data_IF_779588130992
#
_entry.id   IF_779588130992
#
_cell.length_a   1.000
_cell.length_b   1.000
_cell.length_c   1.000
_cell.angle_alpha   90.00
_cell.angle_beta   90.00
_cell.angle_gamma   90.00
#
_symmetry.space_group_name_H-M   'P 1'
#
loop_
_entity.id
_entity.type
_entity.pdbx_description
1 polymer ?
#
# COMPACT_ATOMS: atom_id res chain seq x y z
N UNK A 1 -29.13 -51.99 -19.27
CA UNK A 1 -28.23 -51.80 -18.64
C UNK A 1 -28.29 -49.52 -18.79
N UNK A 2 -29.71 -48.81 -18.18
CA UNK A 2 -30.19 -48.80 -16.80
C UNK A 2 -29.16 -48.07 -15.86
N UNK A 3 -28.56 -46.45 -15.81
CA UNK A 3 -28.49 -45.91 -14.81
C UNK A 3 -28.13 -44.51 -15.59
N UNK A 4 -28.95 -43.28 -15.31
CA UNK A 4 -30.19 -43.22 -14.15
C UNK A 4 -30.22 -41.77 -14.27
N UNK A 5 -30.90 -40.50 -14.72
CA UNK A 5 -31.53 -39.61 -14.73
C UNK A 5 -31.63 -38.80 -13.11
N UNK A 6 -30.80 -37.26 -13.37
CA UNK A 6 -30.95 -36.20 -12.37
C UNK A 6 -30.41 -36.88 -10.71
N UNK A 7 -29.67 -35.62 -10.23
CA UNK A 7 -30.75 -34.52 -9.17
C UNK A 7 -29.74 -33.74 -9.39
N UNK A 8 -30.27 -32.18 -9.18
CA UNK A 8 -30.36 -30.81 -8.97
C UNK A 8 -29.51 -30.44 -7.81
N UNK A 9 -28.67 -30.22 -7.49
CA UNK A 9 -28.35 -29.19 -6.28
C UNK A 9 -28.07 -27.62 -6.62
N UNK A 10 -29.30 -27.09 -6.34
CA UNK A 10 -29.54 -25.69 -6.32
C UNK A 10 -29.65 -25.64 -4.85
N UNK A 11 -28.72 -25.15 -3.88
CA UNK A 11 -29.77 -24.12 -2.78
C UNK A 11 -28.37 -23.81 -2.17
N UNK A 12 -28.52 -22.25 -2.37
CA UNK A 12 -27.98 -21.43 -1.56
C UNK A 12 -27.07 -21.51 -0.35
N UNK A 13 -25.91 -21.42 -0.17
CA UNK A 13 -25.02 -20.65 0.79
C UNK A 13 -24.87 -19.67 0.80
N UNK A 14 -25.80 -18.18 1.92
CA UNK A 14 -24.95 -17.27 2.59
C UNK A 14 -24.93 -16.09 1.20
N UNK A 15 -26.06 -15.32 1.42
CA UNK A 15 -25.78 -13.64 1.01
C UNK A 15 -23.97 -12.97 2.03
N UNK A 16 -23.04 -13.77 1.68
CA UNK A 16 -21.60 -13.28 2.18
C UNK A 16 -20.99 -12.52 1.53
N UNK A 17 -21.17 -10.92 1.93
CA UNK A 17 -19.75 -10.06 1.44
C UNK A 17 -19.00 -9.83 0.06
N UNK A 18 -20.24 -9.83 -1.02
CA UNK A 18 -19.34 -9.34 -2.04
C UNK A 18 -18.75 -7.67 -2.01
N UNK A 19 -19.35 -6.95 -1.15
CA UNK A 19 -18.72 -5.63 -1.01
C UNK A 19 -17.26 -5.74 -0.07
N UNK A 20 -16.68 -7.05 0.55
CA UNK A 20 -15.89 -6.52 1.07
C UNK A 20 -14.42 -7.15 0.13
N UNK A 21 -14.44 -7.80 -0.94
CA UNK A 21 -13.17 -7.77 -1.81
C UNK A 21 -13.17 -6.57 -2.35
N UNK A 22 -14.29 -5.55 -2.97
CA UNK A 22 -14.08 -4.18 -3.56
C UNK A 22 -13.42 -3.65 -2.44
N UNK A 23 -14.02 -3.03 -1.00
CA UNK A 23 -13.16 -2.52 -0.80
C UNK A 23 -11.54 -2.23 -0.41
N UNK A 24 -11.16 -3.85 0.47
CA UNK A 24 -9.82 -4.00 0.50
C UNK A 24 -8.86 -4.30 -0.67
N UNK A 25 -9.56 -4.31 -1.90
CA UNK A 25 -8.63 -3.94 -3.01
C UNK A 25 -8.37 -2.43 -3.35
N UNK A 26 -10.00 -1.79 -3.25
CA UNK A 26 -9.41 -0.69 -3.60
C UNK A 26 -8.89 0.22 -2.24
N UNK A 27 -8.52 -0.40 -1.08
CA UNK A 27 -7.24 0.46 -0.25
C UNK A 27 -6.04 -0.38 -0.47
N UNK A 28 -5.82 -1.06 -0.92
CA UNK A 28 -4.43 -1.66 -1.46
C UNK A 28 -4.14 -1.22 -2.68
N UNK A 29 -4.70 -1.18 -3.60
CA UNK A 29 -4.60 -0.39 -4.64
C UNK A 29 -4.03 1.24 -4.78
N UNK A 30 -4.87 1.95 -3.71
CA UNK A 30 -4.53 3.52 -3.09
C UNK A 30 -3.19 3.31 -2.46
N UNK A 31 -2.99 2.30 -1.05
CA UNK A 31 -1.77 2.34 -1.38
C UNK A 31 -0.75 2.24 -1.75
N UNK A 32 -1.10 1.35 -3.02
CA UNK A 32 0.15 0.88 -4.02
C UNK A 32 0.56 2.23 -4.92
N UNK A 33 -0.25 2.86 -5.23
CA UNK A 33 -0.66 4.33 -5.65
C UNK A 33 0.11 5.49 -4.71
N UNK A 34 -0.18 5.49 -3.18
CA UNK A 34 0.52 6.14 -2.34
C UNK A 34 1.73 5.83 -2.24
N UNK A 35 2.22 4.75 -2.63
CA UNK A 35 4.07 4.26 -1.99
C UNK A 35 4.88 5.05 -3.10
N UNK A 36 4.43 4.76 -4.49
CA UNK A 36 5.02 4.99 -6.03
C UNK A 36 5.10 6.46 -5.75
N UNK A 37 4.18 7.25 -5.61
CA UNK A 37 3.85 8.73 -5.65
C UNK A 37 4.70 9.46 -4.11
N UNK A 38 5.32 8.59 -3.20
CA UNK A 38 5.93 8.46 -2.14
C UNK A 38 7.29 9.14 -2.16
N UNK A 39 7.62 7.62 -3.06
CA UNK A 39 8.73 7.39 -3.39
C UNK A 39 9.66 8.53 -4.50
N UNK A 40 8.47 8.57 -5.39
CA UNK A 40 8.91 9.76 -6.97
C UNK A 40 8.78 10.83 -6.22
N UNK A 41 8.48 11.10 -5.21
CA UNK A 41 8.35 12.96 -4.61
C UNK A 41 6.99 13.58 -6.00
N UNK A 42 6.09 12.98 -6.09
CA UNK A 42 4.69 13.04 -7.02
C UNK A 42 4.15 14.86 -6.00
N UNK A 43 3.96 15.65 -7.34
CA UNK A 43 3.90 16.98 -6.07
C UNK A 43 2.51 17.14 -5.49
N UNK A 44 1.63 16.36 -6.09
CA UNK A 44 0.14 15.94 -5.04
C UNK A 44 -0.02 15.22 -4.24
N UNK A 45 1.28 14.44 -3.98
CA UNK A 45 0.98 13.43 -2.56
C UNK A 45 0.14 13.54 -1.82
N UNK A 46 0.35 14.72 -0.90
CA UNK A 46 -0.11 15.10 0.20
C UNK A 46 -1.84 15.66 -0.19
N UNK A 47 -2.58 15.76 -1.06
CA UNK A 47 -3.66 15.81 -1.19
C UNK A 47 -4.42 14.53 -1.46
N UNK A 48 -3.38 13.86 -2.14
CA UNK A 48 -3.56 12.18 -2.31
C UNK A 48 -4.09 11.29 -1.33
N UNK A 49 -2.56 11.27 -0.22
CA UNK A 49 -3.15 10.95 1.08
C UNK A 49 -4.51 11.34 1.56
N UNK A 50 -4.19 12.39 1.71
CA UNK A 50 -5.86 12.96 2.79
C UNK A 50 -7.08 12.46 2.08
N UNK A 51 -7.15 12.09 0.76
CA UNK A 51 -8.39 11.99 0.23
C UNK A 51 -8.64 10.11 0.29
N UNK A 52 -7.10 9.88 0.04
CA UNK A 52 -7.33 8.00 0.13
C UNK A 52 -7.17 7.92 1.57
N UNK A 53 -6.81 7.86 2.52
CA UNK A 53 -6.96 7.97 4.15
C UNK A 53 -8.27 8.34 4.05
N UNK A 54 -8.87 9.54 4.02
CA UNK A 54 -10.71 9.49 4.48
C UNK A 54 -11.93 8.35 3.43
N UNK A 55 -11.13 8.23 2.48
CA UNK A 55 -11.74 6.81 1.66
C UNK A 55 -11.42 5.53 2.51
N UNK A 56 -10.47 4.98 2.72
CA UNK A 56 -10.22 3.74 3.76
C UNK A 56 -11.32 4.22 5.02
N UNK A 57 -11.07 5.72 5.64
CA UNK A 57 -11.92 5.60 7.24
C UNK A 57 -13.14 5.30 6.84
N UNK A 58 -14.17 5.97 5.67
CA UNK A 58 -15.16 6.61 5.38
C UNK A 58 -15.55 5.37 4.87
N UNK A 59 -15.46 4.40 4.10
CA UNK A 59 -15.87 3.40 3.72
C UNK A 59 -15.79 2.10 4.17
N UNK A 60 -15.04 1.79 5.29
CA UNK A 60 -14.97 1.06 6.13
C UNK A 60 -16.58 0.52 6.99
N UNK A 61 -17.26 -0.39 6.82
CA UNK A 61 -18.22 -1.01 7.43
C UNK A 61 -18.25 -1.27 8.96
N UNK A 62 -16.90 -1.67 9.20
CA UNK A 62 -17.15 -1.88 10.80
C UNK A 62 -15.58 -1.51 11.21
N UNK A 63 -14.91 -1.35 12.54
CA UNK A 63 -13.77 -0.97 13.30
C UNK A 63 -12.88 -1.94 12.73
N UNK A 64 -13.19 -2.97 12.90
CA UNK A 64 -12.44 -4.53 12.48
C UNK A 64 -11.97 -4.58 10.85
N UNK A 65 -12.74 -4.18 10.29
CA UNK A 65 -12.66 -4.25 8.52
C UNK A 65 -11.75 -2.61 8.32
N UNK A 66 -12.09 -1.53 8.88
CA UNK A 66 -11.42 -0.56 8.73
C UNK A 66 -9.80 -0.84 9.14
N UNK A 67 -9.89 -1.64 10.46
CA UNK A 67 -8.23 -2.10 10.75
C UNK A 67 -7.57 -2.92 9.90
N UNK A 68 -8.12 -3.59 9.38
CA UNK A 68 -7.73 -4.82 8.19
C UNK A 68 -7.37 -4.03 6.75
N UNK A 69 -8.42 -2.28 6.26
CA UNK A 69 -7.81 -1.79 5.40
C UNK A 69 -6.79 -0.97 5.72
N UNK A 70 -6.46 -0.16 6.94
CA UNK A 70 -5.62 -0.08 7.51
C UNK A 70 -4.25 -0.69 7.09
N UNK A 71 -4.26 -1.88 7.43
CA UNK A 71 -3.05 -2.75 7.35
C UNK A 71 -2.99 -2.79 6.11
N UNK A 72 -4.05 -3.15 5.42
CA UNK A 72 -3.59 -3.71 3.27
C UNK A 72 -3.17 -2.45 3.06
N UNK A 73 -3.79 -1.17 3.30
CA UNK A 73 -3.06 0.38 2.90
C UNK A 73 -1.52 0.32 2.83
N UNK A 74 -1.52 0.20 4.40
CA UNK A 74 -0.11 0.24 4.54
C UNK A 74 1.04 -0.48 4.29
N UNK A 75 0.68 -1.65 3.82
CA UNK A 75 1.08 -2.85 3.48
C UNK A 75 1.49 -2.69 2.28
N UNK A 76 0.51 -1.82 1.33
CA UNK A 76 0.69 -1.83 -0.14
C UNK A 76 1.88 -0.45 -0.64
N UNK A 77 1.62 0.42 0.47
CA UNK A 77 2.26 1.59 0.62
C UNK A 77 3.57 1.48 0.70
N UNK A 78 4.44 0.47 1.51
CA UNK A 78 5.15 0.20 1.96
C UNK A 78 5.98 -0.90 1.18
N UNK A 79 5.42 -1.62 0.54
CA UNK A 79 5.66 -2.66 -0.41
C UNK A 79 6.59 -1.39 -1.97
N UNK A 80 5.00 -0.40 -2.46
CA UNK A 80 5.43 -0.06 -3.84
C UNK A 80 6.71 1.02 -3.24
N UNK A 81 6.47 1.68 -2.25
CA UNK A 81 7.68 2.61 -1.69
C UNK A 81 9.00 1.83 -2.25
N UNK A 82 9.24 0.64 -1.51
CA UNK A 82 10.39 -0.11 -1.01
C UNK A 82 10.69 -0.48 -2.96
N UNK A 83 10.10 -1.09 -3.07
CA UNK A 83 10.02 -1.40 -4.38
C UNK A 83 10.99 -0.55 -5.42
N UNK A 84 10.24 0.98 -5.30
CA UNK A 84 10.72 1.82 -6.19
C UNK A 84 11.80 2.41 -5.69
N UNK A 85 12.51 2.03 -4.30
CA UNK A 85 13.74 2.60 -3.92
C UNK A 85 14.66 1.66 -4.27
N UNK A 86 14.18 0.31 -4.69
CA UNK A 86 15.42 -0.99 -4.76
C UNK A 86 15.11 -0.72 -6.65
N UNK A 87 14.67 0.09 -7.61
CA UNK A 87 14.67 0.08 -8.38
C UNK A 87 15.48 1.10 -9.08
N UNK A 88 15.67 2.03 -8.12
CA UNK A 88 16.19 3.00 -8.33
C UNK A 88 16.03 4.58 -8.86
N UNK A 89 14.94 4.04 -8.50
CA UNK A 89 13.18 5.22 -9.07
C UNK A 89 13.73 5.89 -10.37
N UNK A 90 13.60 4.21 -11.11
CA UNK A 90 13.64 4.44 -12.52
C UNK A 90 11.88 4.63 -12.99
N UNK A 91 11.82 5.52 -13.62
CA UNK A 91 10.50 6.14 -14.37
C UNK A 91 9.83 7.10 -13.76
N UNK A 92 10.16 7.41 -12.81
CA UNK A 92 9.25 8.56 -11.39
C UNK A 92 9.17 9.64 -12.37
N UNK A 93 9.42 10.32 -13.50
CA UNK A 93 8.61 11.55 -14.42
C UNK A 93 7.64 10.75 -14.73
N UNK A 94 7.43 9.82 -15.53
CA UNK A 94 6.29 9.12 -15.68
C UNK A 94 5.09 8.96 -14.98
N UNK A 95 5.59 8.06 -13.78
CA UNK A 95 4.88 7.73 -12.81
C UNK A 95 3.88 9.08 -11.90
N UNK A 96 5.06 10.36 -12.12
CA UNK A 96 4.59 11.57 -10.92
C UNK A 96 3.57 12.38 -12.14
N UNK A 97 3.71 12.56 -13.87
CA UNK A 97 2.46 12.54 -14.47
C UNK A 97 1.23 12.01 -14.60
N UNK A 98 1.50 10.98 -14.57
CA UNK A 98 0.33 9.56 -14.01
C UNK A 98 -0.22 9.68 -12.94
N UNK A 99 0.07 9.74 -11.66
CA UNK A 99 -0.31 10.32 -10.71
C UNK A 99 -1.06 11.57 -10.55
N UNK A 100 -0.41 12.38 -11.16
CA UNK A 100 -1.28 14.27 -10.89
C UNK A 100 -2.19 14.33 -12.29
N UNK A 101 -2.22 13.29 -12.95
CA UNK A 101 -3.94 13.14 -13.59
C UNK A 101 -4.63 11.90 -12.78
N UNK A 102 -4.50 12.05 -11.77
CA UNK A 102 -5.68 10.87 -11.37
C UNK A 102 -6.86 11.52 -10.40
N UNK A 103 -7.91 10.98 -11.06
CA UNK A 103 -9.68 11.27 -10.75
C UNK A 103 -10.01 11.79 -9.39
N UNK A 104 -8.94 10.78 -8.50
CA UNK A 104 -8.98 10.92 -7.13
C UNK A 104 -8.98 12.30 -6.50
N UNK A 105 -8.49 13.34 -7.32
CA UNK A 105 -7.81 14.64 -6.83
C UNK A 105 -9.25 15.55 -6.93
N UNK A 106 -10.04 15.12 -8.05
CA UNK A 106 -11.55 15.80 -8.12
C UNK A 106 -12.59 15.30 -7.06
N UNK A 107 -12.31 14.51 -6.16
CA UNK A 107 -12.85 14.13 -4.67
C UNK A 107 -13.25 15.28 -3.92
N UNK A 108 -14.42 15.57 -3.79
CA UNK A 108 -14.96 16.91 -2.17
C UNK A 108 -14.64 15.92 -1.42
N UNK A 109 -13.99 16.11 -0.41
CA UNK A 109 -13.47 16.01 0.72
C UNK A 109 -14.67 16.69 1.68
N UNK A 110 -15.68 16.43 2.40
CA UNK A 110 -16.13 17.08 3.59
C UNK A 110 -15.48 17.18 5.02
N UNK A 111 -15.60 18.29 5.90
CA UNK A 111 -15.29 18.30 7.28
C UNK A 111 -15.46 17.23 8.06
N UNK A 112 -16.49 16.76 7.42
CA UNK A 112 -17.38 15.68 8.43
C UNK A 112 -16.83 13.92 8.44
N UNK A 113 -16.14 13.93 7.23
CA UNK A 113 -15.64 12.90 6.83
C UNK A 113 -16.12 12.29 5.72
N UNK A 114 -17.21 13.26 5.23
CA UNK A 114 -18.24 12.63 4.12
C UNK A 114 -17.31 12.64 2.55
N UNK A 115 -17.21 12.12 1.53
CA UNK A 115 -16.57 12.21 0.17
C UNK A 115 -17.63 12.28 -0.78
N UNK A 116 -17.36 13.46 -1.78
CA UNK A 116 -18.47 12.69 -2.90
C UNK A 116 -17.07 12.52 -4.01
N UNK A 117 -16.81 11.57 -4.59
CA UNK A 117 -16.40 10.52 -6.09
C UNK A 117 -16.42 11.86 -7.05
N UNK A 118 -15.48 11.81 -8.03
CA UNK A 118 -15.57 12.36 -9.25
C UNK A 118 -16.92 11.56 -9.92
N UNK A 119 -16.90 10.36 -9.98
CA UNK A 119 -18.37 9.75 -10.82
C UNK A 119 -19.66 10.13 -9.92
N UNK A 120 -19.95 10.85 -8.70
CA UNK A 120 -20.85 11.54 -7.81
C UNK A 120 -21.12 10.59 -6.96
N UNK A 121 -20.47 9.67 -7.07
CA UNK A 121 -21.05 8.45 -5.84
C UNK A 121 -20.56 9.38 -4.17
N UNK A 122 -21.27 9.22 -3.71
CA UNK A 122 -21.61 9.98 -1.96
C UNK A 122 -21.00 8.66 -0.84
N UNK A 123 -19.64 8.88 -0.47
CA UNK A 123 -19.66 7.78 0.69
C UNK A 123 -19.23 8.82 2.12
N UNK A 124 -20.44 7.93 2.96
CA UNK A 124 -20.78 8.53 4.60
C UNK A 124 -19.66 8.03 5.00
N UNK A 125 -19.24 8.95 6.40
CA UNK A 125 -18.68 7.44 7.58
C UNK A 125 -19.48 7.02 8.29
N UNK A 126 -19.19 5.82 9.10
CA UNK A 126 -20.41 5.18 10.01
C UNK A 126 -20.49 6.29 10.90
N UNK A 127 -19.05 7.33 11.71
CA UNK A 127 -19.19 8.19 12.19
C UNK A 127 -18.58 9.63 12.03
N UNK A 128 -19.10 10.86 12.29
CA UNK A 128 -18.33 12.27 11.76
C UNK A 128 -17.11 11.99 12.56
N UNK A 129 -16.14 12.32 11.87
CA UNK A 129 -14.53 12.87 11.67
C UNK A 129 -14.35 13.80 11.44
N UNK A 130 -13.50 14.39 12.11
CA UNK A 130 -12.21 15.44 11.06
C UNK A 130 -11.95 15.71 9.97
N UNK A 131 -12.19 15.51 9.19
CA UNK A 131 -11.28 14.90 8.11
C UNK A 131 -9.94 15.68 7.88
N UNK A 132 -9.62 16.85 8.24
CA UNK A 132 -8.25 17.33 8.20
C UNK A 132 -7.31 16.58 9.40
N UNK A 133 -7.89 15.43 10.23
CA UNK A 133 -6.77 14.91 11.18
C UNK A 133 -6.56 13.47 10.57
N UNK A 134 -6.62 12.94 9.43
CA UNK A 134 -6.47 11.58 9.07
C UNK A 134 -5.10 11.32 8.26
N UNK A 135 -4.56 12.91 8.18
CA UNK A 135 -3.18 12.65 7.50
C UNK A 135 -2.45 14.80 7.77
N UNK A 136 -1.18 14.34 8.27
CA UNK A 136 -0.40 15.03 8.61
C UNK A 136 0.23 15.48 7.49
N UNK A 137 -0.02 16.69 6.59
CA UNK A 137 0.73 17.46 5.39
C UNK A 137 2.05 18.26 6.08
N UNK A 138 2.26 18.24 6.96
CA UNK A 138 3.53 18.84 7.08
C UNK A 138 4.47 18.12 7.49
N UNK A 139 4.04 16.91 7.46
CA UNK A 139 5.50 15.08 7.72
C UNK A 139 6.23 16.03 6.35
N UNK A 140 7.88 15.25 7.12
CA UNK A 140 8.85 14.87 6.11
C UNK A 140 8.62 13.76 5.70
N UNK A 141 7.96 12.98 5.73
CA UNK A 141 7.26 11.72 5.74
C UNK A 141 8.72 10.88 5.04
N UNK A 142 8.70 11.66 3.75
CA UNK A 142 9.58 10.97 2.02
C UNK A 142 11.17 11.17 2.67
N UNK A 143 11.66 11.97 3.33
CA UNK A 143 13.57 12.49 3.50
C UNK A 143 13.75 11.37 4.47
N UNK A 144 12.67 11.08 5.49
CA UNK A 144 12.53 10.34 6.74
C UNK A 144 12.88 8.49 6.21
N UNK A 145 11.95 8.11 5.59
CA UNK A 145 11.69 7.34 4.83
C UNK A 145 12.78 6.78 3.75
N UNK A 146 13.45 8.15 3.17
CA UNK A 146 14.47 7.98 2.19
C UNK A 146 15.85 7.79 3.27
N UNK A 147 15.89 8.07 4.18
CA UNK A 147 16.89 8.17 5.28
C UNK A 147 17.18 6.76 5.75
N UNK A 148 16.26 6.00 6.55
CA UNK A 148 15.62 5.36 7.07
C UNK A 148 16.36 3.89 5.66
N UNK A 149 15.65 3.95 4.65
CA UNK A 149 16.01 2.86 3.37
C UNK A 149 17.52 2.92 3.28
N UNK A 150 18.24 3.79 3.06
CA UNK A 150 19.54 4.24 3.04
C UNK A 150 20.66 3.77 4.53
N UNK A 151 20.34 3.56 5.64
CA UNK A 151 20.45 3.10 6.41
C UNK A 151 20.47 1.77 6.42
N UNK A 152 19.35 1.40 6.16
CA UNK A 152 19.23 -0.65 5.59
C UNK A 152 19.93 -0.73 4.82
N UNK A 153 19.85 -0.06 3.76
CA UNK A 153 20.93 -0.99 2.76
C UNK A 153 22.61 -0.68 3.08
N UNK A 154 23.08 0.49 4.23
CA UNK A 154 24.28 0.71 4.20
C UNK A 154 24.35 -0.57 5.55
N UNK A 155 23.54 -0.74 6.10
CA UNK A 155 23.91 -2.38 6.91
C UNK A 155 23.64 -3.52 6.14
N UNK A 156 23.07 -3.98 5.04
CA UNK A 156 23.02 -5.34 4.46
C UNK A 156 24.48 -5.06 3.59
N UNK A 157 25.04 -3.98 3.10
CA UNK A 157 26.63 -4.44 2.44
C UNK A 157 27.22 -4.36 3.35
N UNK A 158 27.02 -3.92 4.80
CA UNK A 158 28.36 -4.15 6.11
C UNK A 158 28.33 -5.79 5.95
N UNK A 159 27.31 -6.38 6.35
CA UNK A 159 27.11 -7.67 6.37
C UNK A 159 27.24 -8.24 5.45
N UNK A 160 26.82 -8.45 4.07
CA UNK A 160 27.54 -9.02 2.87
C UNK A 160 28.98 -9.02 2.98
N UNK A 161 29.65 -7.91 3.40
CA UNK A 161 31.66 -7.75 3.21
C UNK A 161 31.69 -8.48 4.32
N UNK A 162 31.07 -8.57 5.49
CA UNK A 162 31.14 -9.50 6.89
C UNK A 162 31.59 -11.05 6.29
N UNK A 163 30.42 -11.42 5.74
CA UNK A 163 30.18 -12.79 5.12
C UNK A 163 30.95 -13.16 4.29
N UNK A 164 31.28 -12.12 3.09
CA UNK A 164 32.38 -12.32 2.13
C UNK A 164 33.49 -12.99 2.81
N UNK A 165 34.04 -12.10 3.92
CA UNK A 165 35.54 -12.11 4.78
C UNK A 165 35.42 -13.39 5.29
N UNK A 166 34.23 -13.67 5.81
CA UNK A 166 34.46 -14.97 6.37
C UNK A 166 34.36 -16.24 5.77
N UNK A 167 34.04 -16.31 4.75
CA UNK A 167 33.93 -17.60 3.62
C UNK A 167 35.34 -17.28 2.87
N UNK A 168 35.82 -16.40 2.94
CA UNK A 168 37.26 -16.31 2.48
C UNK A 168 38.42 -16.77 3.78
N UNK A 169 38.02 -16.49 4.32
CA UNK A 169 38.75 -17.20 5.79
C UNK A 169 38.39 -18.73 5.88
N UNK A 170 37.09 -19.10 5.73
CA UNK A 170 37.23 -20.61 6.27
C UNK A 170 37.70 -21.27 5.40
N UNK A 171 37.58 -20.80 4.01
CA UNK A 171 37.79 -21.90 2.89
C UNK A 171 39.85 -21.80 2.89
N UNK A 172 40.52 -20.87 3.47
CA UNK A 172 41.87 -20.70 3.80
C UNK A 172 41.95 -21.89 4.82
N UNK A 173 41.10 -21.64 5.38
CA UNK A 173 41.41 -22.66 6.64
C UNK A 173 41.41 -23.93 6.36
N UNK A 174 40.25 -24.63 5.48
CA UNK A 174 40.40 -25.78 4.85
C UNK A 174 41.46 -26.55 3.94
N UNK A 175 41.82 -25.50 3.41
CA UNK A 175 43.03 -25.78 2.13
C UNK A 175 44.46 -26.08 3.08
N UNK A 176 44.52 -24.99 4.02
CA UNK A 176 45.04 -25.54 4.71
C UNK A 176 44.95 -26.91 5.70
N UNK A 177 44.30 -27.31 5.97
CA UNK A 177 44.03 -28.69 6.82
C UNK A 177 44.76 -30.01 5.95
N UNK A 178 44.37 -29.26 4.48
CA UNK A 178 44.32 -30.72 3.36
C UNK A 178 45.72 -30.40 2.64
N UNK A 179 46.82 -30.01 3.30
CA UNK A 179 48.51 -30.05 3.03
C UNK A 179 48.86 -30.52 3.92
#
# INVERSE_FOLDING_TARGET
MKKSISLAIIMLLGALSVAKADYIEDVKNLGYASGEGLACGASRYKSYELVARAYLVSSARSDSEQAEGMYAYNTAKARAYMKKRADGLLGCSEINARFDKQKIFNTKLYKNGTLKMPDGKIIKPRQKYDATLVYDRNSNERERLNAYYDKLMAKKKQQAQKEGIYEKIKRAQLNAANN
#
